data_IF_193486438551
#
_entry.id   IF_193486438551
#
_cell.length_a   1.000
_cell.length_b   1.000
_cell.length_c   1.000
_cell.angle_alpha   90.00
_cell.angle_beta   90.00
_cell.angle_gamma   90.00
#
_symmetry.space_group_name_H-M   'P 1'
#
loop_
_entity.id
_entity.type
_entity.pdbx_description
1 polymer ?
#
# COMPACT_ATOMS: atom_id res chain seq x y z
N UNK A 1 76.38 -14.66 -30.85
CA UNK A 1 77.20 -15.15 -29.17
C UNK A 1 75.89 -14.97 -28.43
N UNK A 2 75.95 -16.03 -27.73
CA UNK A 2 74.96 -16.21 -26.37
C UNK A 2 73.44 -16.46 -26.67
N UNK A 3 72.60 -17.43 -26.54
CA UNK A 3 72.42 -18.80 -25.62
C UNK A 3 71.59 -18.22 -24.32
N UNK A 4 70.16 -18.48 -25.04
CA UNK A 4 69.24 -19.59 -24.19
C UNK A 4 68.96 -19.54 -22.48
N UNK A 5 67.55 -19.67 -22.38
CA UNK A 5 66.74 -20.78 -22.24
C UNK A 5 65.79 -21.03 -21.92
N UNK A 6 64.10 -21.36 -22.24
CA UNK A 6 63.24 -21.84 -21.55
C UNK A 6 63.01 -22.14 -20.43
N UNK A 7 61.73 -22.40 -19.93
CA UNK A 7 60.07 -22.87 -19.99
C UNK A 7 59.47 -22.66 -18.91
N UNK A 8 57.80 -22.63 -19.07
CA UNK A 8 56.77 -23.20 -19.86
C UNK A 8 55.68 -22.89 -19.83
N UNK A 9 54.97 -23.25 -19.66
CA UNK A 9 53.28 -23.22 -19.50
C UNK A 9 52.77 -24.49 -19.34
N UNK A 10 51.51 -24.34 -18.74
CA UNK A 10 50.03 -25.47 -18.30
C UNK A 10 48.84 -24.61 -18.35
N UNK A 11 48.10 -25.72 -19.31
CA UNK A 11 46.80 -24.76 -19.34
C UNK A 11 46.15 -26.21 -17.75
N UNK A 12 44.91 -25.94 -17.34
CA UNK A 12 43.99 -27.60 -16.97
C UNK A 12 42.60 -26.28 -16.99
N UNK A 13 41.56 -26.79 -17.20
CA UNK A 13 40.32 -26.78 -17.28
C UNK A 13 39.64 -27.64 -15.63
N UNK A 14 38.48 -27.28 -15.07
CA UNK A 14 37.64 -28.24 -14.88
C UNK A 14 36.99 -27.30 -13.99
N UNK A 15 35.56 -27.33 -14.18
CA UNK A 15 34.08 -27.42 -13.45
C UNK A 15 33.66 -26.95 -12.41
N UNK A 16 32.54 -26.17 -12.41
CA UNK A 16 31.69 -25.75 -10.98
C UNK A 16 31.03 -26.75 -11.04
N UNK A 17 30.84 -27.36 -9.30
CA UNK A 17 29.97 -28.09 -8.95
C UNK A 17 28.31 -27.98 -8.64
N UNK A 18 27.47 -28.79 -9.11
CA UNK A 18 26.39 -28.66 -8.89
C UNK A 18 25.69 -28.36 -7.40
N UNK A 19 25.27 -27.65 -6.94
CA UNK A 19 24.64 -27.87 -5.61
C UNK A 19 23.08 -28.45 -5.79
N UNK A 20 23.17 -30.21 -5.93
CA UNK A 20 22.07 -30.68 -5.87
C UNK A 20 21.53 -30.95 -4.37
N UNK A 21 20.25 -31.03 -4.39
CA UNK A 21 19.02 -31.00 -3.46
C UNK A 21 19.37 -32.62 -2.21
N UNK A 22 19.10 -32.00 -0.89
CA UNK A 22 18.94 -33.65 -0.54
C UNK A 22 17.98 -33.45 0.64
N UNK A 23 17.28 -33.96 0.06
CA UNK A 23 15.98 -34.49 0.48
C UNK A 23 15.97 -35.80 1.55
N UNK A 24 15.56 -34.83 3.27
CA UNK A 24 15.25 -36.00 4.33
C UNK A 24 14.19 -36.77 3.72
N UNK A 25 13.78 -37.71 3.71
CA UNK A 25 12.15 -38.59 4.04
C UNK A 25 12.15 -38.98 5.12
N UNK A 26 11.96 -38.96 6.27
CA UNK A 26 11.65 -39.98 6.94
C UNK A 26 10.22 -40.35 7.22
N UNK A 27 9.95 -41.70 6.62
CA UNK A 27 8.40 -42.54 7.03
C UNK A 27 8.19 -42.42 8.51
N UNK A 28 6.71 -42.74 8.18
CA UNK A 28 6.01 -42.95 9.80
C UNK A 28 5.69 -44.20 10.05
N UNK A 29 6.13 -44.90 11.20
CA UNK A 29 6.19 -45.66 12.32
C UNK A 29 4.56 -45.17 13.05
N UNK A 30 3.82 -46.21 12.87
CA UNK A 30 2.68 -46.48 13.48
C UNK A 30 2.49 -47.52 14.54
N UNK A 31 2.00 -47.36 15.54
CA UNK A 31 1.31 -48.04 16.65
C UNK A 31 0.32 -47.34 17.50
N UNK A 32 -1.01 -46.90 17.60
CA UNK A 32 -1.90 -47.86 18.91
C UNK A 32 -1.64 -48.16 20.43
N UNK A 33 -2.33 -47.66 21.41
CA UNK A 33 -3.65 -47.55 21.58
C UNK A 33 -3.97 -46.97 23.24
N UNK A 34 -5.04 -46.51 23.36
CA UNK A 34 -5.71 -46.46 24.50
C UNK A 34 -5.65 -46.06 25.80
N UNK A 35 -7.00 -45.57 26.34
CA UNK A 35 -7.07 -45.13 27.66
C UNK A 35 -6.58 -43.89 28.89
N UNK A 36 -7.72 -43.17 28.79
CA UNK A 36 -8.89 -42.92 29.28
C UNK A 36 -9.15 -43.01 30.82
N UNK A 37 -10.30 -42.14 31.03
CA UNK A 37 -10.93 -41.68 32.28
C UNK A 37 -9.99 -40.89 33.41
N UNK A 38 -10.32 -40.24 34.51
CA UNK A 38 -11.80 -39.11 34.35
C UNK A 38 -11.72 -38.58 35.79
N UNK A 39 -11.90 -37.38 35.79
CA UNK A 39 -12.08 -36.73 37.54
C UNK A 39 -12.36 -34.97 37.12
N UNK A 40 -13.54 -34.45 37.56
CA UNK A 40 -14.12 -33.99 38.62
C UNK A 40 -13.19 -33.71 40.34
N UNK A 41 -13.75 -32.67 40.39
CA UNK A 41 -15.27 -31.62 41.05
C UNK A 41 -14.45 -30.78 41.89
N UNK A 42 -15.28 -29.64 42.29
CA UNK A 42 -15.51 -28.88 43.30
C UNK A 42 -15.39 -27.49 43.22
N UNK A 43 -16.47 -26.82 43.48
CA UNK A 43 -17.17 -25.80 44.18
C UNK A 43 -16.38 -25.27 45.19
N UNK A 44 -16.52 -24.42 45.36
CA UNK A 44 -16.85 -23.46 46.93
C UNK A 44 -16.07 -22.54 47.34
N UNK A 45 -16.10 -21.10 47.70
CA UNK A 45 -16.53 -20.79 48.88
C UNK A 45 -15.14 -19.92 49.52
N UNK A 46 -15.63 -18.21 49.70
CA UNK A 46 -14.82 -17.81 51.09
C UNK A 46 -14.75 -16.32 51.04
N UNK A 47 -15.35 -15.76 52.01
CA UNK A 47 -15.95 -14.23 52.24
C UNK A 47 -14.61 -14.11 53.26
N UNK A 48 -14.17 -12.52 52.86
CA UNK A 48 -14.39 -11.60 54.29
C UNK A 48 -13.52 -10.45 53.53
N UNK A 49 -14.31 -8.98 53.89
CA UNK A 49 -14.67 -7.33 54.32
C UNK A 49 -13.40 -7.25 54.21
N UNK A 50 -13.59 -5.37 54.24
CA UNK A 50 -12.82 -4.54 54.90
C UNK A 50 -13.19 -3.19 54.19
N UNK A 51 -14.00 -1.91 54.49
CA UNK A 51 -13.82 -0.59 54.69
C UNK A 51 -13.93 0.46 53.53
N UNK A 52 -14.82 1.21 54.36
CA UNK A 52 -15.44 2.26 53.88
C UNK A 52 -14.48 3.47 53.73
N UNK A 53 -14.92 4.36 52.87
CA UNK A 53 -14.78 6.28 53.17
C UNK A 53 -15.12 6.72 52.14
N UNK A 54 -16.47 7.79 52.32
CA UNK A 54 -16.81 8.45 51.73
C UNK A 54 -15.72 9.80 51.78
N UNK A 55 -15.67 10.30 50.88
CA UNK A 55 -15.56 12.46 51.39
C UNK A 55 -16.19 13.15 50.03
N UNK A 56 -17.27 13.66 50.16
CA UNK A 56 -17.38 14.72 49.62
C UNK A 56 -16.54 16.31 49.84
N UNK A 57 -16.33 17.12 48.74
CA UNK A 57 -16.25 18.53 48.99
C UNK A 57 -16.71 19.29 47.57
N UNK A 58 -17.56 20.07 47.85
CA UNK A 58 -18.25 21.28 47.38
C UNK A 58 -17.57 22.47 47.65
N UNK A 59 -17.40 23.54 46.57
CA UNK A 59 -17.82 24.75 46.79
C UNK A 59 -16.66 25.53 45.55
N UNK A 60 -17.66 26.11 44.66
CA UNK A 60 -18.04 27.63 44.39
C UNK A 60 -16.54 28.75 43.94
N UNK A 61 -16.42 29.72 43.15
CA UNK A 61 -16.65 30.87 42.74
C UNK A 61 -15.99 31.43 41.53
N UNK A 62 -16.77 32.44 40.85
CA UNK A 62 -16.52 33.46 40.19
C UNK A 62 -15.26 34.69 40.31
N UNK A 63 -14.79 34.76 39.72
CA UNK A 63 -14.26 36.49 39.04
C UNK A 63 -13.57 36.58 38.44
N UNK A 64 -13.97 37.48 36.37
CA UNK A 64 -13.57 38.48 36.12
C UNK A 64 -12.32 39.35 36.03
N UNK A 65 -11.98 39.49 34.78
CA UNK A 65 -11.15 41.34 34.16
C UNK A 65 -11.39 40.76 32.60
N UNK A 66 -11.82 42.10 31.85
CA UNK A 66 -11.70 42.74 30.83
C UNK A 66 -10.45 43.57 31.11
N UNK A 67 -9.36 43.60 29.74
CA UNK A 67 -9.00 44.69 29.52
C UNK A 67 -8.74 45.28 27.65
N UNK A 68 -9.57 46.43 27.54
CA UNK A 68 -9.48 46.81 26.31
C UNK A 68 -7.98 47.80 25.88
N UNK A 69 -7.72 47.36 24.95
CA UNK A 69 -6.58 48.33 24.18
C UNK A 69 -6.85 48.51 22.27
N UNK A 70 -6.79 49.51 22.05
CA UNK A 70 -7.70 49.61 20.78
C UNK A 70 -6.25 50.71 20.26
N UNK A 71 -5.38 50.25 18.85
CA UNK A 71 -5.20 50.96 18.10
C UNK A 71 -5.42 51.01 17.32
N UNK A 72 -6.27 52.04 16.62
CA UNK A 72 -6.35 52.13 14.76
C UNK A 72 -4.92 53.62 13.99
N UNK A 73 -4.88 52.98 12.77
CA UNK A 73 -4.40 53.86 11.80
C UNK A 73 -4.67 52.82 10.51
N UNK A 74 -5.33 53.88 9.03
CA UNK A 74 -5.64 53.61 8.00
C UNK A 74 -4.71 53.59 6.80
N UNK A 75 -4.64 52.76 6.08
CA UNK A 75 -4.22 53.26 4.94
C UNK A 75 -4.07 52.54 3.45
N UNK A 76 -4.67 52.38 2.18
CA UNK A 76 -4.85 51.42 1.16
C UNK A 76 -3.35 51.66 0.42
N UNK A 77 -3.32 50.53 0.05
CA UNK A 77 -2.36 50.42 -0.98
C UNK A 77 -2.64 49.17 -2.45
N UNK A 78 -3.17 49.93 -3.08
CA UNK A 78 -3.59 48.61 -4.37
C UNK A 78 -2.17 48.58 -4.53
N UNK A 79 -2.04 47.01 -4.43
CA UNK A 79 -1.13 46.12 -5.18
C UNK A 79 -1.84 45.26 -6.20
N UNK A 80 -1.21 44.98 -6.87
CA UNK A 80 -1.77 43.90 -7.60
C UNK A 80 -1.85 42.01 -7.21
N UNK A 81 -2.62 41.15 -7.62
CA UNK A 81 -2.44 39.75 -7.79
C UNK A 81 -1.77 39.47 -8.60
N UNK A 82 -0.44 39.66 -8.10
CA UNK A 82 0.78 38.71 -9.33
C UNK A 82 0.50 37.38 -8.30
N UNK A 83 0.16 36.38 -9.78
CA UNK A 83 0.26 34.66 -9.61
C UNK A 83 0.83 34.36 -8.04
N UNK A 84 -0.27 34.36 -7.21
CA UNK A 84 0.14 33.19 -6.19
C UNK A 84 0.14 32.08 -6.71
N UNK A 85 1.43 31.67 -6.63
CA UNK A 85 2.02 30.28 -6.58
C UNK A 85 1.75 30.06 -5.06
N UNK A 86 0.48 29.69 -4.50
CA UNK A 86 0.17 28.83 -3.50
C UNK A 86 -0.28 27.42 -3.79
N UNK A 87 0.35 26.68 -2.88
CA UNK A 87 0.79 25.94 -1.94
C UNK A 87 1.76 24.88 -1.49
N UNK A 88 2.46 25.79 -0.61
CA UNK A 88 3.84 25.16 0.17
C UNK A 88 2.83 24.31 1.04
N UNK A 89 1.93 23.45 1.20
CA UNK A 89 1.22 22.67 2.02
C UNK A 89 1.96 22.17 3.24
N UNK A 90 2.14 23.16 4.39
CA UNK A 90 2.71 23.19 5.26
C UNK A 90 2.24 21.27 5.93
N UNK A 91 3.05 21.11 6.57
CA UNK A 91 3.01 19.72 7.31
C UNK A 91 1.74 20.80 9.20
N UNK A 92 0.45 20.75 8.58
CA UNK A 92 -0.19 21.37 9.59
C UNK A 92 -0.65 19.77 9.77
N UNK A 93 -0.41 19.00 11.57
CA UNK A 93 -0.84 18.26 12.20
C UNK A 93 -2.35 17.84 11.78
N UNK A 94 -2.53 16.53 10.96
CA UNK A 94 -3.87 15.70 10.68
C UNK A 94 -3.76 15.97 9.03
N UNK A 95 -3.15 16.95 8.17
CA UNK A 95 -3.12 16.93 6.60
C UNK A 95 -2.07 16.00 5.87
N UNK A 96 -2.56 15.12 5.50
CA UNK A 96 -1.53 14.08 4.89
C UNK A 96 -1.59 14.64 3.81
N UNK A 97 0.03 14.87 3.23
CA UNK A 97 0.73 15.39 2.16
C UNK A 97 0.11 14.99 0.52
N UNK A 98 -0.37 15.44 0.27
CA UNK A 98 -0.49 15.55 -1.46
C UNK A 98 -2.31 14.73 -1.29
N UNK A 99 -2.88 14.98 -0.31
CA UNK A 99 -4.40 14.75 -0.26
C UNK A 99 -5.03 16.14 -0.25
N UNK A 100 -5.86 16.15 -1.07
CA UNK A 100 -6.64 17.78 -1.02
C UNK A 100 -8.17 17.60 0.31
N UNK A 101 -8.63 18.78 0.44
CA UNK A 101 -9.84 18.83 1.24
C UNK A 101 -10.71 18.17 0.31
N UNK A 102 -12.09 17.86 0.72
CA UNK A 102 -13.11 17.44 -0.27
C UNK A 102 -13.99 18.35 -0.91
N UNK A 103 -14.26 17.77 -2.53
CA UNK A 103 -14.55 18.78 -3.25
C UNK A 103 -16.63 18.54 -2.80
N UNK A 104 -17.42 19.04 -3.71
CA UNK A 104 -18.95 19.43 -3.68
C UNK A 104 -19.58 18.46 -3.40
N UNK A 105 -18.99 17.11 -3.79
CA UNK A 105 -19.31 15.52 -4.22
C UNK A 105 -19.17 14.94 -2.73
N UNK A 106 -18.51 15.37 -1.80
CA UNK A 106 -17.78 14.79 -0.90
C UNK A 106 -16.13 13.89 -1.10
N UNK A 107 -15.57 14.26 -2.34
CA UNK A 107 -14.55 13.32 -2.88
C UNK A 107 -13.07 14.28 -2.46
N UNK A 108 -11.92 13.47 -2.75
CA UNK A 108 -10.72 14.00 -2.36
C UNK A 108 -10.12 13.63 -2.87
N UNK A 109 -8.75 14.33 -3.85
CA UNK A 109 -7.76 13.35 -5.16
C UNK A 109 -6.28 13.91 -4.04
N UNK A 110 -5.68 12.47 -3.94
CA UNK A 110 -4.69 12.55 -3.59
C UNK A 110 -3.92 12.53 -4.70
N UNK A 111 -2.33 13.40 -4.89
CA UNK A 111 -1.41 13.31 -6.13
C UNK A 111 -0.13 12.65 -5.08
N UNK A 112 0.61 12.13 -5.24
CA UNK A 112 1.54 11.72 -4.78
C UNK A 112 2.65 13.00 -4.68
N UNK A 113 3.27 13.09 -3.71
CA UNK A 113 4.38 14.35 -3.52
C UNK A 113 5.52 14.12 -4.22
N UNK A 114 6.05 14.49 -5.09
CA UNK A 114 6.92 14.49 -6.33
C UNK A 114 8.61 14.33 -5.37
N UNK A 115 8.63 15.22 -4.23
CA UNK A 115 9.55 14.94 -2.98
C UNK A 115 9.34 13.62 -2.32
N UNK A 116 7.99 12.88 -2.02
CA UNK A 116 7.97 11.36 -1.71
C UNK A 116 9.13 10.63 -1.76
N UNK A 117 9.96 10.03 -1.14
CA UNK A 117 10.71 8.78 -0.94
C UNK A 117 9.68 7.48 -1.03
N UNK A 118 10.61 6.75 -2.07
CA UNK A 118 10.08 5.71 -2.27
C UNK A 118 9.26 4.59 -0.81
N UNK A 119 8.25 3.71 -1.10
CA UNK A 119 7.97 3.03 0.00
C UNK A 119 8.88 1.57 0.22
N UNK A 120 8.69 1.11 1.38
CA UNK A 120 10.04 0.32 1.42
C UNK A 120 10.03 -0.71 0.31
N UNK A 121 11.03 -1.38 -0.73
CA UNK A 121 11.29 -1.82 -1.73
C UNK A 121 11.22 -1.09 -2.78
N UNK A 122 10.37 -0.40 -2.97
CA UNK A 122 10.25 0.76 -4.30
C UNK A 122 11.72 1.23 -4.73
N UNK A 123 12.58 1.21 -4.20
CA UNK A 123 13.89 1.88 -4.34
C UNK A 123 13.67 3.60 -4.34
N UNK A 124 15.29 4.10 -4.97
CA UNK A 124 15.32 5.43 -4.76
C UNK A 124 15.02 6.20 -5.91
N UNK A 125 15.12 5.19 -6.97
CA UNK A 125 15.03 5.77 -8.39
C UNK A 125 13.63 6.82 -8.84
N UNK A 126 13.49 8.14 -9.38
CA UNK A 126 12.31 8.99 -9.43
C UNK A 126 11.17 7.52 -9.75
N UNK A 127 10.26 8.43 -9.62
CA UNK A 127 8.91 7.71 -9.32
C UNK A 127 7.55 8.80 -9.96
N UNK A 128 7.11 8.62 -11.17
CA UNK A 128 6.70 9.40 -11.88
C UNK A 128 5.14 9.07 -10.47
N UNK A 129 4.76 10.41 -10.57
CA UNK A 129 3.57 10.71 -9.94
C UNK A 129 2.44 10.26 -10.48
N UNK A 130 1.43 10.07 -9.65
CA UNK A 130 0.22 9.09 -9.72
C UNK A 130 -0.93 9.64 -9.06
N UNK A 131 -1.94 10.07 -8.90
CA UNK A 131 -3.65 10.18 -8.33
C UNK A 131 -4.26 9.26 -8.39
N UNK A 132 -5.15 9.72 -7.82
CA UNK A 132 -6.56 8.91 -7.29
C UNK A 132 -7.58 9.71 -6.61
N UNK A 133 -8.69 9.47 -6.86
CA UNK A 133 -10.00 10.02 -6.20
C UNK A 133 -10.56 8.88 -4.64
N UNK A 134 -10.36 9.69 -3.76
CA UNK A 134 -11.19 8.91 -2.47
C UNK A 134 -12.23 10.00 -1.79
N UNK A 135 -13.58 8.99 -1.57
CA UNK A 135 -14.48 10.14 -0.31
C UNK A 135 -14.15 10.16 0.45
N UNK A 136 -14.37 11.15 1.14
CA UNK A 136 -14.56 11.49 2.43
C UNK A 136 -13.84 10.62 3.75
N UNK A 137 -13.25 10.55 4.80
CA UNK A 137 -12.85 9.37 5.54
C UNK A 137 -12.29 8.22 5.42
N UNK A 138 -11.73 8.51 4.31
CA UNK A 138 -10.78 7.55 3.59
C UNK A 138 -8.46 8.22 4.54
N UNK A 139 -8.38 7.46 4.59
CA UNK A 139 -7.08 7.81 5.47
C UNK A 139 -6.02 6.87 5.39
N UNK A 140 -4.62 7.67 5.28
CA UNK A 140 -3.65 7.24 5.12
C UNK A 140 -2.92 6.00 5.99
N UNK A 141 -2.96 4.92 5.66
CA UNK A 141 -2.39 3.81 6.51
C UNK A 141 -0.61 3.79 5.89
N UNK A 142 0.22 3.63 7.12
CA UNK A 142 1.32 3.23 7.10
C UNK A 142 1.72 2.12 6.45
N UNK A 143 2.54 2.58 5.78
CA UNK A 143 3.10 0.69 4.80
C UNK A 143 4.43 0.14 5.81
N UNK A 144 4.30 -0.97 6.14
CA UNK A 144 5.46 -1.94 7.24
C UNK A 144 5.64 -3.07 5.87
N UNK A 145 7.07 -3.28 6.59
CA UNK A 145 7.59 -4.68 5.96
C UNK A 145 6.91 -5.45 6.25
N UNK A 146 5.91 -5.97 7.51
CA UNK A 146 5.46 -7.07 7.22
C UNK A 146 4.10 -7.30 6.75
N UNK A 147 4.03 -6.59 5.75
CA UNK A 147 2.68 -6.29 5.13
C UNK A 147 2.77 -7.45 4.08
N UNK A 148 1.51 -8.36 3.62
CA UNK A 148 1.31 -9.21 2.19
C UNK A 148 1.21 -8.83 1.34
N UNK A 149 2.62 -8.98 0.57
CA UNK A 149 3.21 -8.42 -0.62
C UNK A 149 4.51 -7.64 -0.38
N UNK A 150 4.35 -7.11 0.56
CA UNK A 150 5.37 -5.78 1.40
C UNK A 150 6.37 -5.55 0.43
N UNK A 151 6.88 -6.32 -0.65
CA UNK A 151 7.53 -5.77 -1.79
C UNK A 151 7.46 -4.40 -2.51
N UNK A 152 7.81 -3.32 -2.61
CA UNK A 152 7.25 -2.15 -3.34
C UNK A 152 5.79 -1.61 -3.17
N UNK A 153 5.21 -1.34 -2.05
CA UNK A 153 4.31 -0.62 -1.49
C UNK A 153 4.34 1.01 -1.47
N UNK A 154 4.33 1.33 -1.97
CA UNK A 154 4.57 2.98 -1.89
C UNK A 154 3.21 3.99 -1.24
N UNK A 155 2.19 3.25 -1.14
CA UNK A 155 0.91 4.04 -0.51
C UNK A 155 -0.19 3.19 -0.02
N UNK A 156 -0.85 3.35 1.46
CA UNK A 156 -2.08 2.80 1.39
C UNK A 156 -3.08 3.45 1.72
N UNK A 157 -3.98 3.42 1.77
CA UNK A 157 -5.37 3.93 2.32
C UNK A 157 -6.61 3.15 2.47
N UNK A 158 -7.01 3.41 3.80
CA UNK A 158 -8.26 2.61 4.16
C UNK A 158 -9.26 3.53 5.03
N UNK A 159 -10.31 2.70 4.97
CA UNK A 159 -11.97 3.20 5.82
C UNK A 159 -12.35 2.04 5.93
N UNK A 160 -12.44 1.67 7.62
CA UNK A 160 -12.68 0.35 8.24
C UNK A 160 -14.14 -0.17 7.76
N UNK A 161 -15.43 0.92 7.08
CA UNK A 161 -16.73 0.35 6.88
C UNK A 161 -16.88 0.35 5.07
N UNK A 162 -15.93 0.95 4.62
CA UNK A 162 -15.78 0.38 2.44
C UNK A 162 -14.17 -0.50 1.90
N UNK A 163 -13.39 -0.22 2.71
CA UNK A 163 -12.42 -1.17 2.16
C UNK A 163 -11.04 -0.51 2.73
N UNK A 164 -9.82 -1.04 2.19
CA UNK A 164 -8.52 -1.07 1.77
C UNK A 164 -8.01 -0.48 0.12
N UNK A 165 -6.92 0.64 -0.06
CA UNK A 165 -6.23 0.34 -0.89
C UNK A 165 -4.98 0.32 -0.80
N UNK A 166 -4.22 -0.03 -1.83
CA UNK A 166 -2.83 0.19 -1.85
C UNK A 166 -2.61 0.58 -3.32
N UNK A 167 -1.46 1.37 -3.57
CA UNK A 167 -0.29 1.38 -5.04
C UNK A 167 0.89 0.92 -4.41
N UNK A 168 1.19 -0.29 -6.08
CA UNK A 168 2.39 -1.00 -5.82
C UNK A 168 2.80 -0.19 -6.85
N UNK A 169 4.31 -0.23 -7.10
CA UNK A 169 5.37 0.65 -8.16
C UNK A 169 6.31 -0.86 -7.84
N UNK A 170 6.31 -1.40 -8.78
CA UNK A 170 7.55 -1.92 -9.15
C UNK A 170 8.36 -2.15 -10.64
N UNK A 171 9.01 -2.55 -10.32
CA UNK A 171 10.16 -2.36 -11.91
C UNK A 171 9.70 -3.37 -12.65
N UNK A 172 9.55 -2.55 -13.51
CA UNK A 172 9.54 -3.22 -15.17
C UNK A 172 10.34 -4.56 -15.07
N UNK A 173 11.56 -4.78 -15.10
CA UNK A 173 12.95 -5.78 -14.90
C UNK A 173 12.32 -7.02 -14.20
N UNK A 174 11.29 -6.92 -13.45
CA UNK A 174 10.98 -7.92 -12.78
C UNK A 174 9.72 -9.00 -13.69
N UNK A 175 9.84 -8.22 -14.61
CA UNK A 175 8.63 -9.21 -15.65
C UNK A 175 8.99 -9.11 -16.72
N UNK A 176 9.42 -8.26 -17.20
CA UNK A 176 10.17 -8.19 -18.71
C UNK A 176 11.36 -7.35 -18.90
N UNK A 177 12.11 -7.63 -19.82
CA UNK A 177 13.38 -7.42 -20.17
C UNK A 177 13.28 -6.30 -21.27
N UNK A 178 12.64 -5.22 -20.95
CA UNK A 178 12.28 -3.62 -21.80
C UNK A 178 13.39 -2.81 -21.45
N UNK A 179 13.93 -2.23 -22.84
CA UNK A 179 14.94 -1.15 -22.91
C UNK A 179 13.89 -0.08 -22.88
N UNK A 180 14.22 1.12 -22.28
CA UNK A 180 13.77 2.52 -22.06
C UNK A 180 12.33 2.49 -21.86
N UNK A 181 11.64 3.26 -22.03
CA UNK A 181 9.82 3.66 -21.67
C UNK A 181 8.88 2.80 -21.89
N UNK A 182 8.70 2.03 -20.83
CA UNK A 182 7.92 0.57 -20.74
C UNK A 182 6.18 0.98 -21.19
N UNK A 183 6.11 0.74 -21.76
CA UNK A 183 4.13 0.48 -22.15
C UNK A 183 3.63 -0.50 -21.41
N UNK A 184 2.27 -0.80 -20.98
CA UNK A 184 1.77 -2.24 -20.62
C UNK A 184 1.82 -2.69 -21.62
N UNK A 185 1.44 -2.65 -22.53
CA UNK A 185 1.44 -3.89 -24.02
C UNK A 185 2.63 -4.52 -24.32
N UNK A 186 3.87 -4.12 -24.14
CA UNK A 186 4.93 -4.18 -24.25
C UNK A 186 5.94 -5.32 -23.07
N UNK A 187 5.25 -5.05 -21.90
CA UNK A 187 4.88 -6.08 -20.70
C UNK A 187 3.93 -7.59 -21.52
N UNK A 188 3.15 -7.44 -22.13
CA UNK A 188 1.83 -8.27 -22.09
C UNK A 188 0.67 -7.86 -22.74
N UNK A 189 -0.04 -8.99 -23.06
CA UNK A 189 -1.65 -9.01 -22.54
C UNK A 189 -1.78 -8.83 -21.36
N UNK A 190 -3.29 -8.66 -21.01
CA UNK A 190 -3.86 -8.33 -19.90
C UNK A 190 -3.81 -10.03 -18.91
N UNK A 191 -3.97 -10.58 -19.65
CA UNK A 191 -3.72 -12.24 -19.05
C UNK A 191 -2.66 -12.47 -18.33
N UNK A 192 -1.74 -12.17 -19.26
CA UNK A 192 -0.06 -12.10 -18.69
C UNK A 192 0.54 -11.20 -17.82
N UNK A 193 -0.05 -9.83 -18.00
CA UNK A 193 0.19 -9.04 -16.52
C UNK A 193 -0.47 -9.78 -15.22
N UNK A 194 -1.99 -10.06 -15.25
CA UNK A 194 -2.23 -10.02 -14.02
C UNK A 194 -2.15 -11.79 -13.32
N UNK A 195 -1.94 -12.46 -14.50
CA UNK A 195 -1.02 -13.77 -13.93
C UNK A 195 0.30 -13.40 -13.12
N UNK A 196 1.29 -12.57 -14.12
CA UNK A 196 2.23 -11.77 -12.88
C UNK A 196 2.57 -11.58 -11.86
N UNK A 197 1.93 -10.76 -11.53
CA UNK A 197 1.64 -10.14 -10.55
C UNK A 197 0.27 -9.56 -9.65
N UNK A 198 -0.83 -10.41 -9.83
CA UNK A 198 -1.72 -10.71 -9.51
C UNK A 198 -1.73 -11.94 -7.93
N UNK A 199 -0.56 -12.24 -7.88
CA UNK A 199 -0.32 -13.23 -6.52
C UNK A 199 0.42 -12.63 -5.42
N UNK A 200 0.87 -11.52 -6.21
CA UNK A 200 1.50 -11.04 -5.08
C UNK A 200 0.61 -9.70 -4.29
N UNK A 201 -0.10 -9.03 -5.24
CA UNK A 201 -1.09 -8.15 -4.57
C UNK A 201 -2.41 -9.25 -3.64
N UNK A 202 -2.57 -10.07 -4.23
CA UNK A 202 -3.65 -11.28 -3.55
C UNK A 202 -3.06 -11.77 -2.38
N UNK A 203 -1.95 -12.21 -2.62
CA UNK A 203 -1.44 -13.04 -1.75
C UNK A 203 -1.66 -14.82 -1.83
N UNK A 204 -2.26 -14.93 -3.04
CA UNK A 204 -2.47 -16.25 -4.14
C UNK A 204 -3.00 -16.23 -5.04
N UNK A 205 -2.91 -17.72 -6.26
CA UNK A 205 -3.19 -17.61 -7.45
C UNK A 205 -4.63 -16.75 -7.86
N UNK A 206 -4.16 -16.07 -9.30
CA UNK A 206 -5.53 -15.23 -9.42
C UNK A 206 -6.29 -16.48 -10.77
N UNK A 207 -5.89 -17.47 -10.92
CA UNK A 207 -6.43 -18.47 -11.85
C UNK A 207 -7.61 -18.98 -11.07
N UNK A 208 -9.00 -18.66 -12.11
CA UNK A 208 -10.32 -18.95 -12.21
C UNK A 208 -10.82 -17.41 -11.14
N UNK A 209 -10.54 -16.68 -10.94
CA UNK A 209 -10.85 -15.80 -9.80
C UNK A 209 -11.09 -13.84 -10.54
N UNK A 210 -10.87 -14.05 -11.87
CA UNK A 210 -11.22 -13.10 -12.68
C UNK A 210 -12.56 -13.05 -13.55
N UNK A 211 -13.45 -12.12 -12.50
CA UNK A 211 -14.73 -12.22 -13.35
C UNK A 211 -14.57 -10.92 -14.80
N UNK A 212 -13.99 -9.99 -14.42
CA UNK A 212 -13.93 -9.20 -15.44
C UNK A 212 -12.20 -8.36 -15.84
N UNK A 213 -12.31 -8.35 -17.32
CA UNK A 213 -10.79 -7.78 -17.71
C UNK A 213 -11.90 -6.49 -18.69
N UNK A 214 -11.03 -5.30 -18.13
CA UNK A 214 -11.26 -3.99 -19.43
C UNK A 214 -10.10 -3.32 -19.56
N UNK A 215 -10.03 -2.46 -20.33
CA UNK A 215 -8.51 -2.28 -21.13
C UNK A 215 -9.13 -0.63 -21.12
N UNK A 216 -8.62 0.50 -20.69
CA UNK A 216 -8.54 1.63 -21.76
C UNK A 216 -7.55 2.53 -21.49
N UNK A 217 -7.87 3.12 -22.50
CA UNK A 217 -6.88 4.24 -22.36
C UNK A 217 -7.05 6.01 -22.02
N UNK A 218 -5.97 6.21 -20.89
CA UNK A 218 -6.19 8.07 -20.67
C UNK A 218 -4.84 8.80 -20.70
N UNK A 219 -5.37 9.95 -21.11
CA UNK A 219 -3.63 10.44 -21.50
C UNK A 219 -2.66 10.16 -22.25
N UNK A 220 -2.86 9.35 -23.17
CA UNK A 220 -1.81 8.05 -23.61
C UNK A 220 -1.37 6.93 -23.17
N UNK A 221 -1.67 6.27 -22.19
CA UNK A 221 -0.83 5.87 -21.47
C UNK A 221 -2.48 4.56 -21.63
N UNK A 222 -1.81 3.66 -21.45
CA UNK A 222 -2.70 2.03 -21.36
C UNK A 222 -3.46 1.44 -20.38
N UNK A 223 -4.30 1.39 -19.81
CA UNK A 223 -4.85 0.64 -17.93
C UNK A 223 -5.67 -0.47 -18.68
N UNK A 224 -5.18 -1.54 -17.73
CA UNK A 224 -5.62 -2.61 -17.68
C UNK A 224 -6.25 -2.81 -16.49
N UNK A 225 -7.88 -2.88 -16.43
CA UNK A 225 -8.57 -3.04 -14.98
C UNK A 225 -9.14 -4.92 -15.24
N UNK A 226 -8.89 -5.05 -13.73
CA UNK A 226 -8.96 -6.26 -13.63
C UNK A 226 -10.10 -6.27 -12.25
N UNK A 227 -10.96 -7.32 -12.66
CA UNK A 227 -12.20 -7.17 -11.37
C UNK A 227 -12.41 -8.89 -10.87
N UNK A 228 -11.93 -9.17 -9.44
CA UNK A 228 -11.96 -10.50 -9.00
C UNK A 228 -12.78 -11.06 -7.95
N UNK A 229 -13.15 -12.09 -8.17
CA UNK A 229 -14.32 -12.91 -6.74
C UNK A 229 -14.07 -14.09 -6.85
N UNK A 230 -14.09 -14.44 -5.75
CA UNK A 230 -13.27 -14.02 -4.43
C UNK A 230 -11.62 -14.21 -4.60
N UNK A 231 -10.67 -13.35 -4.03
CA UNK A 231 -11.10 -12.30 -3.57
C UNK A 231 -11.36 -11.41 -4.16
N UNK A 232 -12.46 -10.25 -3.10
CA UNK A 232 -12.68 -9.37 -4.24
C UNK A 232 -12.35 -7.92 -4.42
N UNK A 233 -11.53 -8.17 -5.23
CA UNK A 233 -10.27 -6.57 -5.47
C UNK A 233 -10.80 -6.28 -6.91
N UNK A 234 -10.53 -5.09 -6.92
CA UNK A 234 -10.03 -4.25 -8.30
C UNK A 234 -8.57 -3.73 -8.48
N UNK A 235 -8.40 -4.42 -9.61
CA UNK A 235 -7.14 -3.68 -9.93
C UNK A 235 -7.02 -3.26 -11.14
N UNK A 236 -5.97 -1.88 -11.13
CA UNK A 236 -5.98 -0.84 -12.03
C UNK A 236 -3.99 -1.38 -12.53
N UNK A 237 -3.71 -1.51 -13.47
CA UNK A 237 -2.47 -1.43 -14.24
C UNK A 237 -1.92 -0.59 -15.17
N UNK A 238 -0.67 -0.20 -14.64
CA UNK A 238 -0.21 0.66 -16.25
C UNK A 238 1.49 0.62 -16.10
N UNK A 239 1.90 0.81 -17.26
CA UNK A 239 3.15 1.13 -17.13
C UNK A 239 3.70 2.63 -17.30
N UNK A 240 5.17 2.82 -16.85
CA UNK A 240 5.29 4.35 -17.21
C UNK A 240 6.64 4.37 -16.88
N UNK A 241 7.67 5.20 -17.56
CA UNK A 241 9.59 5.08 -17.33
C UNK A 241 9.62 3.51 -17.84
N UNK A 242 10.42 2.84 -16.29
CA UNK A 242 10.67 1.73 -15.90
C UNK A 242 10.18 1.13 -14.73
N UNK A 243 8.70 1.44 -14.39
CA UNK A 243 8.34 1.04 -13.10
C UNK A 243 6.58 0.74 -13.95
N UNK A 244 6.41 -0.37 -13.25
CA UNK A 244 5.00 -0.91 -13.43
C UNK A 244 4.24 -0.67 -12.22
N UNK A 245 3.00 0.16 -12.35
CA UNK A 245 1.83 0.84 -11.08
C UNK A 245 0.80 0.00 -11.24
N UNK A 246 0.26 -0.53 -10.05
CA UNK A 246 -0.56 -1.24 -9.76
C UNK A 246 -1.13 -0.66 -8.16
N UNK A 247 -2.87 0.10 -9.17
CA UNK A 247 -3.39 0.22 -7.55
C UNK A 247 -4.52 -0.89 -7.96
N UNK A 248 -4.40 -1.25 -6.73
CA UNK A 248 -5.70 -2.62 -6.56
C UNK A 248 -6.35 -1.89 -4.95
N UNK A 249 -7.45 -2.65 -5.29
CA UNK A 249 -8.45 -1.89 -3.91
C UNK A 249 -9.29 -3.77 -3.48
N UNK A 250 -9.60 -3.93 -2.34
CA UNK A 250 -9.87 -4.58 -1.70
C UNK A 250 -10.79 -4.18 -1.03
N UNK A 251 -12.20 -5.36 -0.73
CA UNK A 251 -13.07 -5.37 0.24
C UNK A 251 -13.40 -6.48 0.42
N UNK A 252 -14.12 -6.24 2.13
CA UNK A 252 -14.55 -7.58 2.11
C UNK A 252 -16.09 -7.46 1.30
N UNK A 253 -16.64 -9.14 1.44
CA UNK A 253 -18.12 -9.37 0.45
C UNK A 253 -18.85 -8.44 0.76
N UNK A 254 -19.69 -7.71 1.93
CA UNK A 254 -19.90 -6.71 2.92
C UNK A 254 -20.11 -5.31 2.35
N UNK A 255 -18.84 -4.85 2.50
CA UNK A 255 -18.48 -3.70 2.27
C UNK A 255 -18.67 -3.69 0.66
N UNK A 256 -17.75 -4.58 -0.17
CA UNK A 256 -17.86 -5.03 -1.62
C UNK A 256 -19.61 -4.86 -2.29
N UNK A 257 -20.46 -5.69 -1.82
CA UNK A 257 -21.73 -5.23 -1.88
C UNK A 257 -22.64 -3.95 -1.50
N UNK A 258 -22.05 -3.04 -0.64
CA UNK A 258 -22.87 -1.87 0.14
C UNK A 258 -22.52 -0.77 -0.85
N UNK A 259 -21.29 -0.48 -0.88
CA UNK A 259 -20.09 0.40 -1.57
C UNK A 259 -19.49 0.02 -3.09
N UNK A 260 -19.67 -0.93 -3.68
CA UNK A 260 -19.29 -1.76 -5.46
C UNK A 260 -19.03 0.08 -6.30
N UNK A 261 -20.15 0.71 -6.27
CA UNK A 261 -19.83 2.00 -7.02
C UNK A 261 -18.84 3.13 -6.77
N UNK A 262 -18.35 2.87 -5.35
CA UNK A 262 -17.74 3.64 -4.98
C UNK A 262 -16.25 3.30 -5.29
N UNK A 263 -16.11 2.25 -4.87
CA UNK A 263 -14.82 1.25 -4.98
C UNK A 263 -14.29 1.38 -6.40
N UNK A 264 -15.34 1.03 -7.56
CA UNK A 264 -15.22 1.09 -9.03
C UNK A 264 -14.80 2.69 -9.13
N UNK A 265 -15.63 3.53 -8.61
CA UNK A 265 -15.02 5.34 -8.92
C UNK A 265 -13.73 5.29 -8.17
N UNK A 266 -13.68 4.98 -7.49
CA UNK A 266 -12.05 4.82 -6.46
C UNK A 266 -10.75 4.38 -8.31
N UNK A 267 -11.04 3.31 -8.21
CA UNK A 267 -10.60 2.81 -9.35
C UNK A 267 -10.13 2.97 -10.53
N UNK A 268 -11.40 3.80 -11.14
CA UNK A 268 -11.16 4.57 -12.45
C UNK A 268 -10.93 5.19 -12.41
N UNK A 269 -10.53 6.61 -11.21
CA UNK A 269 -9.71 7.97 -10.78
C UNK A 269 -8.42 7.63 -10.81
N UNK A 270 -7.72 6.54 -11.02
CA UNK A 270 -6.35 6.71 -10.93
C UNK A 270 -5.81 6.52 -12.09
N UNK A 271 -4.47 7.93 -12.36
CA UNK A 271 -3.96 8.15 -13.46
C UNK A 271 -2.27 8.72 -12.47
N UNK A 272 -1.46 8.06 -13.63
CA UNK A 272 -0.15 8.45 -13.58
C UNK A 272 -0.01 9.62 -14.38
N UNK A 273 0.90 10.59 -13.87
CA UNK A 273 0.96 11.63 -14.47
C UNK A 273 2.22 11.83 -15.58
#
# INVERSE_FOLDING_TARGET
MGALFTAGSCFSSRNPQLNVIQAKGFLPDKLSEKGGVSGEEATGFGFTNGGEDERAFRFVGRRTALFSGLCVVSGPVLGFPGDGFAVKQGLLAGRIPGLSDPDESGWRTYRRPDDKSGGHGVGWSPIIPYSFKVPDGWEEVPVSIADLGGTEIDLRFANSQEGRLFVIVAPVLRFADLEGDATIEKIGPPEKVINAFGPEVIGENVEGKVLNTQVDEHSGRTYYQFELEPPHVIISATAAGNRLYLFAITASGLQWKRHYKDLKQIANSFRVI
#
